data_IF_721461299114
#
_entry.id   IF_721461299114
#
_cell.length_a   1.000
_cell.length_b   1.000
_cell.length_c   1.000
_cell.angle_alpha   90.00
_cell.angle_beta   90.00
_cell.angle_gamma   90.00
#
_symmetry.space_group_name_H-M   'P 1'
#
loop_
_entity.id
_entity.type
_entity.pdbx_description
1 polymer ?
#
# COMPACT_ATOMS: atom_id res chain seq x y z
N UNK A 1 -4.61 6.33 14.39
CA UNK A 1 -3.69 5.74 14.99
C UNK A 1 -3.25 7.05 16.18
N UNK A 2 -3.40 6.93 17.74
CA UNK A 2 -3.27 7.26 18.42
C UNK A 2 -2.19 6.73 19.61
N UNK A 3 -1.38 6.52 20.40
CA UNK A 3 -0.56 6.23 21.68
C UNK A 3 -1.67 5.16 22.19
N UNK A 4 -2.82 5.51 22.28
CA UNK A 4 -3.55 5.10 23.36
C UNK A 4 -4.50 3.57 22.84
N UNK A 5 -4.26 3.62 21.20
CA UNK A 5 -4.92 2.86 20.18
C UNK A 5 -5.02 1.18 20.34
N UNK A 6 -5.73 0.75 21.14
CA UNK A 6 -5.79 -0.64 21.35
C UNK A 6 -5.88 -1.60 19.96
N UNK A 7 -6.00 -1.19 18.92
CA UNK A 7 -6.19 -2.30 17.99
C UNK A 7 -7.64 -2.73 17.89
N UNK A 8 -7.92 -4.38 17.45
CA UNK A 8 -8.65 -5.19 17.22
C UNK A 8 -8.50 -6.34 17.25
N UNK A 9 -9.66 -7.07 18.36
CA UNK A 9 -9.25 -8.60 19.25
C UNK A 9 -9.29 -9.10 17.31
N UNK A 10 -7.90 -10.29 17.32
CA UNK A 10 -7.31 -11.21 16.27
C UNK A 10 -8.50 -11.99 16.27
N UNK A 11 -9.19 -12.58 16.96
CA UNK A 11 -10.44 -13.72 17.11
C UNK A 11 -11.46 -12.83 15.36
N UNK A 12 -11.51 -11.88 15.45
CA UNK A 12 -12.92 -10.94 14.62
C UNK A 12 -12.17 -11.32 13.02
N UNK A 13 -10.98 -11.61 12.65
CA UNK A 13 -10.59 -11.51 11.83
C UNK A 13 -10.06 -13.09 11.22
N UNK A 14 -9.58 -13.28 10.01
CA UNK A 14 -9.02 -14.17 9.29
C UNK A 14 -7.48 -14.60 9.71
N UNK A 15 -7.08 -14.69 10.65
CA UNK A 15 -5.54 -15.10 10.92
C UNK A 15 -5.08 -16.52 10.11
N UNK A 16 -4.20 -16.21 9.65
CA UNK A 16 -3.54 -17.75 9.35
C UNK A 16 -3.01 -18.37 10.67
N UNK A 17 -3.89 -19.97 10.54
CA UNK A 17 -3.38 -20.60 11.50
C UNK A 17 -1.87 -20.82 12.49
N UNK A 18 -1.03 -20.87 11.30
CA UNK A 18 -0.05 -20.87 12.11
C UNK A 18 0.56 -19.65 12.70
N UNK A 19 0.17 -18.15 12.40
CA UNK A 19 0.34 -17.08 13.31
C UNK A 19 -0.61 -16.50 14.31
N UNK A 20 -1.46 -17.86 15.09
CA UNK A 20 -2.85 -17.54 15.48
C UNK A 20 -1.61 -17.27 17.13
N UNK A 21 -0.75 -17.95 17.67
CA UNK A 21 -0.09 -17.36 18.83
C UNK A 21 0.90 -16.39 18.97
N UNK A 22 1.26 -16.71 17.71
CA UNK A 22 2.18 -15.02 17.83
C UNK A 22 1.85 -13.72 17.49
N UNK A 23 0.60 -13.40 17.14
CA UNK A 23 -0.28 -12.51 16.71
C UNK A 23 -1.31 -12.18 17.86
N UNK A 24 -0.14 -10.77 18.90
CA UNK A 24 -1.78 -10.23 20.05
C UNK A 24 -3.03 -9.68 19.34
N UNK A 25 -2.97 -8.93 18.39
CA UNK A 25 -3.92 -8.43 17.60
C UNK A 25 -4.04 -7.99 16.06
N UNK A 26 -5.13 -7.06 15.90
CA UNK A 26 -5.19 -6.82 14.07
C UNK A 26 -5.21 -5.32 15.02
N UNK A 27 -3.82 -4.40 14.12
CA UNK A 27 -3.97 -3.14 14.44
C UNK A 27 -4.68 -2.58 13.57
N UNK A 28 -4.00 -2.84 11.98
CA UNK A 28 -4.90 -1.86 10.63
C UNK A 28 -5.36 -3.40 10.08
N UNK A 29 -7.22 -3.17 9.78
CA UNK A 29 -7.30 -4.70 8.85
C UNK A 29 -7.12 -3.98 7.75
N UNK A 30 -6.51 -5.38 6.28
CA UNK A 30 -6.54 -5.15 5.39
C UNK A 30 -7.28 -4.58 4.28
N UNK A 31 -8.59 -4.61 4.91
CA UNK A 31 -9.54 -3.46 3.77
C UNK A 31 -9.39 -2.01 4.14
N UNK A 32 -8.66 -1.44 5.32
CA UNK A 32 -8.49 -0.49 5.60
C UNK A 32 -7.73 0.06 5.20
N UNK A 33 -6.25 -0.41 4.72
CA UNK A 33 -4.95 -0.40 4.45
C UNK A 33 -5.38 -0.01 2.56
N UNK A 34 -5.94 -0.99 1.78
CA UNK A 34 -6.79 -0.98 0.51
C UNK A 34 -7.58 0.15 0.71
N UNK A 35 -8.65 0.85 1.18
CA UNK A 35 -9.45 1.71 0.91
C UNK A 35 -8.34 3.29 1.10
N UNK A 36 -7.53 3.07 1.77
CA UNK A 36 -6.72 4.43 2.04
C UNK A 36 -5.72 3.93 1.13
N UNK A 37 -5.27 3.19 0.41
CA UNK A 37 -4.29 2.77 -0.86
C UNK A 37 -4.89 3.64 -1.54
N UNK A 38 -6.23 3.09 -2.24
CA UNK A 38 -7.13 3.70 -3.21
C UNK A 38 -6.84 5.29 -3.79
N UNK A 39 -7.68 6.18 -2.19
CA UNK A 39 -7.53 7.21 -2.17
C UNK A 39 -6.37 8.16 -1.86
N UNK A 40 -5.02 7.63 -1.64
CA UNK A 40 -3.86 7.55 -2.41
C UNK A 40 -3.29 7.48 -3.39
N UNK A 41 -3.82 6.52 -4.19
CA UNK A 41 -3.85 6.83 -6.10
C UNK A 41 -4.49 7.88 -6.45
N UNK A 42 -5.85 8.14 -5.99
CA UNK A 42 -6.21 9.40 -6.54
C UNK A 42 -5.73 10.78 -6.33
N UNK A 43 -4.93 10.82 -4.90
CA UNK A 43 -4.07 12.34 -4.47
C UNK A 43 -2.69 11.87 -5.48
N UNK A 44 -2.21 10.78 -5.70
CA UNK A 44 -0.82 10.84 -6.57
C UNK A 44 -1.23 11.25 -8.21
N UNK A 45 -2.08 11.11 -8.59
CA UNK A 45 -2.87 11.30 -9.53
C UNK A 45 -3.35 12.74 -10.20
N UNK A 46 -3.64 12.79 -8.92
CA UNK A 46 -4.23 14.82 -8.83
C UNK A 46 -3.26 15.46 -8.84
N UNK A 47 -2.02 15.52 -8.40
CA UNK A 47 -0.68 16.18 -8.25
C UNK A 47 0.16 15.37 -8.98
N UNK A 48 0.57 14.56 -9.68
CA UNK A 48 1.71 13.78 -10.66
C UNK A 48 0.70 13.67 -12.14
N UNK A 49 -0.22 13.38 -12.00
CA UNK A 49 -1.11 12.58 -13.49
C UNK A 49 -0.59 13.57 -14.42
N UNK A 50 0.35 14.84 -14.82
CA UNK A 50 0.31 15.20 -15.54
C UNK A 50 1.83 14.88 -17.05
N UNK A 51 2.67 14.38 -15.54
CA UNK A 51 3.37 14.54 -16.39
C UNK A 51 4.42 12.26 -16.22
N UNK A 52 5.50 12.42 -16.83
CA UNK A 52 6.20 10.51 -16.94
C UNK A 52 6.19 10.51 -15.55
N UNK A 53 5.97 9.35 -14.69
CA UNK A 53 5.70 9.02 -13.36
C UNK A 53 6.89 7.47 -13.36
N UNK A 54 7.73 7.96 -12.62
CA UNK A 54 8.81 6.64 -12.23
C UNK A 54 8.75 6.46 -10.94
N UNK A 55 8.11 5.16 -10.41
CA UNK A 55 7.58 4.18 -9.59
C UNK A 55 8.39 3.41 -8.88
N UNK A 56 9.03 4.10 -7.38
CA UNK A 56 10.63 3.38 -7.25
C UNK A 56 10.31 2.85 -6.31
N UNK A 57 9.99 1.34 -6.09
CA UNK A 57 10.06 0.15 -4.98
C UNK A 57 10.81 0.05 -3.75
N UNK A 58 11.08 0.42 -2.85
CA UNK A 58 11.77 -0.47 -1.72
C UNK A 58 11.65 -1.00 -1.03
N UNK A 59 12.43 -2.32 -1.73
CA UNK A 59 12.56 -3.95 -0.89
C UNK A 59 13.27 -4.01 0.39
N UNK A 60 12.49 -4.95 1.34
CA UNK A 60 11.43 -6.07 0.80
C UNK A 60 10.23 -5.77 1.04
N UNK A 61 9.88 -5.07 2.44
CA UNK A 61 8.71 -4.54 2.87
C UNK A 61 7.70 -4.01 2.38
N UNK A 62 7.95 -3.17 1.01
CA UNK A 62 7.41 -2.07 0.14
C UNK A 62 6.59 -2.91 -0.87
N UNK A 63 6.81 -4.19 -1.08
CA UNK A 63 6.64 -4.84 -2.13
C UNK A 63 4.79 -4.91 -2.07
N UNK A 64 4.13 -4.77 -1.42
CA UNK A 64 3.01 -5.57 -0.92
C UNK A 64 1.74 -4.53 -1.35
N UNK A 65 2.56 -3.08 -0.71
CA UNK A 65 1.68 -1.83 -0.96
C UNK A 65 1.84 -1.44 -2.11
N UNK A 66 3.36 -1.18 -2.45
CA UNK A 66 3.64 -0.73 -3.85
C UNK A 66 2.88 -1.44 -4.83
N UNK A 67 2.93 -2.83 -5.10
CA UNK A 67 1.58 -3.41 -6.11
C UNK A 67 -0.19 -3.32 -5.90
N UNK A 68 -0.17 -2.52 -4.35
CA UNK A 68 -1.95 -2.62 -4.09
C UNK A 68 -2.05 -1.44 -4.70
N UNK A 69 -0.94 0.22 -4.55
CA UNK A 69 -0.66 1.30 -4.72
C UNK A 69 -0.77 1.44 -6.42
N UNK A 70 -0.12 0.70 -7.15
CA UNK A 70 0.08 0.72 -8.93
C UNK A 70 -1.22 0.35 -9.87
N UNK A 71 -1.64 -0.80 -9.05
CA UNK A 71 -3.11 -1.21 -9.53
C UNK A 71 -4.06 -0.17 -9.83
N UNK A 72 -4.14 0.72 -8.19
CA UNK A 72 -5.40 1.31 -8.41
C UNK A 72 -5.12 2.56 -9.38
N UNK A 73 -3.54 3.38 -9.33
CA UNK A 73 -2.78 4.23 -10.31
C UNK A 73 -3.27 3.55 -11.37
N UNK A 74 -2.96 2.50 -11.63
CA UNK A 74 -3.37 1.78 -13.39
C UNK A 74 -4.68 2.30 -14.08
N UNK A 75 -5.81 1.48 -12.68
CA UNK A 75 -7.27 1.86 -12.85
C UNK A 75 -7.70 3.35 -13.36
N UNK A 76 -7.03 4.50 -12.28
CA UNK A 76 -7.44 5.59 -12.86
C UNK A 76 -6.35 6.11 -14.06
N UNK A 77 -5.58 5.74 -14.18
CA UNK A 77 -4.92 5.87 -15.78
C UNK A 77 -5.59 5.49 -17.18
N UNK A 78 -6.09 4.08 -17.08
CA UNK A 78 -7.41 3.69 -17.81
C UNK A 78 -8.22 4.51 -18.05
N UNK A 79 -9.04 5.18 -17.27
CA UNK A 79 -10.14 5.42 -16.89
C UNK A 79 -10.23 7.27 -17.12
N UNK A 80 -9.16 7.88 -17.26
CA UNK A 80 -8.74 9.17 -17.28
C UNK A 80 -8.91 9.68 -18.48
N UNK A 81 -9.66 11.11 -18.35
CA UNK A 81 -9.50 11.56 -20.22
C UNK A 81 -8.07 11.84 -21.12
N UNK A 82 -6.93 11.78 -19.49
CA UNK A 82 -5.53 11.99 -20.35
C UNK A 82 -4.63 10.48 -19.62
N UNK A 83 -4.36 9.94 -20.30
CA UNK A 83 -2.93 8.61 -19.84
C UNK A 83 -1.48 9.46 -19.88
N UNK A 84 -1.26 8.54 -18.92
CA UNK A 84 0.44 9.07 -18.15
C UNK A 84 1.01 7.84 -18.54
N UNK A 85 2.69 7.82 -19.47
CA UNK A 85 3.64 6.52 -19.10
C UNK A 85 3.88 6.50 -17.28
N UNK A 86 4.04 5.02 -16.79
CA UNK A 86 4.45 4.93 -15.71
C UNK A 86 5.70 4.04 -15.81
N UNK A 87 6.85 4.59 -15.06
CA UNK A 87 7.53 3.48 -15.35
C UNK A 87 7.77 2.51 -13.64
N UNK A 88 8.60 1.59 -13.82
CA UNK A 88 8.67 1.02 -12.45
C UNK A 88 10.13 0.50 -12.16
N UNK A 89 10.78 0.85 -10.64
CA UNK A 89 11.94 0.34 -10.37
C UNK A 89 12.07 -0.11 -8.98
N UNK A 90 13.09 -0.90 -8.64
CA UNK A 90 13.57 -1.63 -7.71
C UNK A 90 14.70 -1.21 -7.26
N UNK A 91 14.62 -1.04 -5.46
CA UNK A 91 16.17 -1.01 -5.30
C UNK A 91 15.90 -1.55 -3.46
N UNK A 92 16.89 -2.27 -3.10
CA UNK A 92 17.17 -2.50 -1.79
C UNK A 92 17.98 -1.75 -1.06
N UNK A 93 17.66 -1.44 -0.10
CA UNK A 93 18.59 -0.93 0.73
C UNK A 93 18.86 -1.09 2.01
N UNK A 94 20.68 -1.46 2.08
CA UNK A 94 21.58 -1.96 3.00
C UNK A 94 21.27 -1.01 4.12
N UNK A 95 20.84 -0.84 5.03
CA UNK A 95 21.00 -0.22 6.54
C UNK A 95 22.64 -0.76 6.97
N UNK A 96 23.13 -0.04 7.58
CA UNK A 96 24.33 -0.61 8.81
C UNK A 96 23.69 -0.97 10.02
N UNK A 97 24.37 -2.34 10.75
CA UNK A 97 24.22 -2.52 12.05
C UNK A 97 24.87 -1.54 12.57
#
# INVERSE_FOLDING_TARGET
ITDEESGYNKNLFCIPKHYEEDVERVFIPHGLILDRTERLARDIMHDMGSHHIVALCVLKGGYKFFADLLDHIKVLNQNGDKSVPITVDFVRIKGYC
#
